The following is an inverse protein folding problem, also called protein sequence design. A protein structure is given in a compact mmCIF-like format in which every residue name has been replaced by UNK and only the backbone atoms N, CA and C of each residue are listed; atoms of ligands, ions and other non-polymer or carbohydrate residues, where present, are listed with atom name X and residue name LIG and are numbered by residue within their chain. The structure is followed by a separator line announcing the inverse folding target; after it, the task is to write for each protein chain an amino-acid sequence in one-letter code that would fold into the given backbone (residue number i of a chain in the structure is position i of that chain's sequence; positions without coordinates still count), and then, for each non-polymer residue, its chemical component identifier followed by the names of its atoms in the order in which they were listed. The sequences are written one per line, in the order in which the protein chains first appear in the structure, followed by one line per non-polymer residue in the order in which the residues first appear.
data_IF_282171030850
#
_entry.id   IF_282171030850
#
_cell.length_a   1.000
_cell.length_b   1.000
_cell.length_c   1.000
_cell.angle_alpha   90.00
_cell.angle_beta   90.00
_cell.angle_gamma   90.00
#
_symmetry.space_group_name_H-M   'P 1'
#
loop_
_entity.id
_entity.type
_entity.pdbx_description
1 polymer ?
#
# COMPACT_ATOMS: atom_id res chain seq x y z
N UNK A 1 8.62 62.62 1.10
CA UNK A 1 8.24 62.19 2.46
C UNK A 1 7.19 61.16 2.83
N UNK A 2 6.37 61.70 2.01
CA UNK A 2 4.82 61.16 1.59
C UNK A 2 4.54 59.93 0.42
N UNK A 3 5.63 59.84 -0.30
CA UNK A 3 5.48 58.49 -1.59
C UNK A 3 6.44 57.63 -1.04
N UNK A 4 6.96 57.77 -0.45
CA UNK A 4 8.24 56.51 0.23
C UNK A 4 7.02 55.88 1.29
N UNK A 5 6.68 56.57 2.03
CA UNK A 5 5.75 55.36 2.66
C UNK A 5 4.35 54.93 1.92
N UNK A 6 3.78 55.30 1.13
CA UNK A 6 2.78 54.56 0.02
C UNK A 6 3.49 53.02 -0.18
N UNK A 7 4.49 53.14 -0.82
CA UNK A 7 4.98 52.21 -1.43
C UNK A 7 5.58 50.98 -0.44
N UNK A 8 6.16 51.27 0.58
CA UNK A 8 6.33 50.58 1.93
C UNK A 8 5.21 49.78 1.96
N UNK A 9 4.30 50.61 2.28
CA UNK A 9 2.51 50.42 2.66
C UNK A 9 2.32 49.02 1.29
N UNK A 10 2.11 49.41 0.14
CA UNK A 10 2.21 47.97 -0.94
C UNK A 10 2.92 47.10 -1.15
N UNK A 11 3.94 47.28 -1.09
CA UNK A 11 5.19 45.83 -0.58
C UNK A 11 4.74 44.75 0.16
N UNK A 12 4.40 45.57 1.48
CA UNK A 12 3.69 44.65 2.71
C UNK A 12 2.00 44.11 2.47
N UNK A 13 1.57 44.63 1.48
CA UNK A 13 0.43 44.25 1.03
C UNK A 13 0.53 43.25 0.07
N UNK A 14 1.50 42.88 -0.85
CA UNK A 14 2.07 41.74 -1.66
C UNK A 14 2.21 40.84 -0.73
N UNK A 15 2.92 40.51 0.28
CA UNK A 15 3.14 39.50 1.18
C UNK A 15 1.69 38.54 1.91
N UNK A 16 1.34 37.90 0.62
CA UNK A 16 0.32 36.99 0.90
C UNK A 16 0.86 36.01 1.50
N UNK A 17 0.27 35.80 2.58
CA UNK A 17 0.75 34.66 3.45
C UNK A 17 0.62 33.82 2.45
N UNK A 18 1.91 33.01 2.40
CA UNK A 18 2.79 31.47 1.71
C UNK A 18 2.23 30.68 2.79
N UNK A 19 0.85 30.10 2.68
CA UNK A 19 0.06 29.34 2.90
C UNK A 19 1.24 27.81 2.82
N UNK A 20 2.26 28.19 3.80
CA UNK A 20 3.35 26.50 3.65
C UNK A 20 2.56 25.59 3.89
N UNK A 21 2.74 25.01 2.46
CA UNK A 21 1.74 23.66 2.45
C UNK A 21 2.25 22.52 3.66
N UNK A 22 1.52 22.69 5.25
CA UNK A 22 2.23 21.77 6.11
C UNK A 22 2.35 19.96 5.73
N UNK A 23 3.69 18.93 5.52
CA UNK A 23 2.92 18.10 6.25
C UNK A 23 2.35 17.40 7.28
N UNK A 24 1.37 16.85 6.79
CA UNK A 24 -0.01 16.33 8.41
C UNK A 24 0.32 14.89 8.08
N UNK A 25 0.50 13.96 9.38
CA UNK A 25 0.08 12.58 9.57
C UNK A 25 -1.64 12.55 9.04
N UNK A 26 -1.80 12.17 8.39
CA UNK A 26 -3.13 11.46 8.15
C UNK A 26 -3.39 10.07 8.55
N UNK A 27 -3.99 9.80 8.87
CA UNK A 27 -4.91 8.31 9.56
C UNK A 27 -6.23 7.86 9.21
N UNK A 28 -6.29 6.44 8.59
CA UNK A 28 -7.76 6.33 8.28
C UNK A 28 -7.78 4.93 9.00
N UNK A 29 -8.72 4.40 9.88
CA UNK A 29 -8.81 3.51 10.77
C UNK A 29 -9.34 2.48 10.03
N UNK A 30 -10.90 2.76 9.43
CA UNK A 30 -11.48 1.76 8.63
C UNK A 30 -10.60 0.88 7.40
N UNK A 31 -9.12 2.09 7.02
CA UNK A 31 -8.39 1.03 5.98
C UNK A 31 -7.26 0.85 5.95
N UNK A 32 -7.11 1.13 7.74
CA UNK A 32 -6.02 0.60 8.52
C UNK A 32 -4.50 1.33 8.19
N UNK A 33 -4.06 2.25 7.89
CA UNK A 33 -3.14 2.96 7.71
C UNK A 33 -3.10 4.45 8.19
N UNK A 34 -1.57 5.03 8.55
CA UNK A 34 -1.73 6.43 8.48
C UNK A 34 -0.36 6.76 7.88
N UNK A 35 -0.31 7.66 7.39
CA UNK A 35 0.42 8.22 5.99
C UNK A 35 1.20 9.92 6.01
N UNK A 36 2.07 10.43 6.06
CA UNK A 36 2.31 11.77 6.26
C UNK A 36 2.35 12.01 4.47
N UNK A 37 1.03 13.17 4.53
CA UNK A 37 0.83 13.76 2.63
C UNK A 37 1.03 15.04 3.43
N UNK A 38 1.46 15.42 1.60
CA UNK A 38 1.50 17.28 1.75
C UNK A 38 0.47 17.68 1.91
N UNK A 39 -0.29 18.62 3.28
CA UNK A 39 -1.76 18.70 3.32
C UNK A 39 -2.46 17.51 3.11
N UNK A 40 -3.95 18.11 3.22
CA UNK A 40 -5.10 17.34 3.75
C UNK A 40 -5.35 16.73 2.06
N UNK A 41 -5.48 14.98 2.51
CA UNK A 41 -5.67 14.57 0.78
C UNK A 41 -7.02 14.47 0.59
N UNK A 42 -7.69 14.70 -0.91
CA UNK A 42 -8.96 14.30 -1.24
C UNK A 42 -9.25 12.91 -1.19
N UNK A 43 -10.40 12.32 -0.51
CA UNK A 43 -10.84 10.73 -1.09
C UNK A 43 -11.74 10.84 -2.35
N UNK A 44 -11.35 9.85 -2.68
CA UNK A 44 -12.12 9.28 -3.85
C UNK A 44 -12.42 7.66 -3.97
N UNK A 45 -14.16 7.19 -4.31
CA UNK A 45 -14.28 5.74 -4.20
C UNK A 45 -13.47 5.53 -5.76
N UNK A 46 -13.18 4.47 -5.77
CA UNK A 46 -12.48 3.79 -6.77
C UNK A 46 -12.89 2.27 -6.77
N UNK A 47 -12.36 1.88 -8.18
CA UNK A 47 -12.41 0.27 -8.51
C UNK A 47 -11.16 -0.72 -9.27
N UNK A 48 -10.80 -1.14 -8.25
CA UNK A 48 -9.87 -2.08 -9.03
C UNK A 48 -9.75 -3.92 -9.54
N UNK A 49 -9.34 -3.55 -10.88
CA UNK A 49 -9.74 -4.58 -11.30
C UNK A 49 -8.23 -5.60 -11.40
N UNK A 50 -8.77 -6.83 -10.73
CA UNK A 50 -7.42 -7.62 -10.59
C UNK A 50 -6.88 -8.51 -11.41
N UNK A 51 -5.92 -9.42 -11.55
CA UNK A 51 -5.27 -10.40 -12.44
C UNK A 51 -6.52 -11.34 -12.80
N UNK A 52 -7.04 -11.77 -12.13
CA UNK A 52 -8.12 -12.80 -12.46
C UNK A 52 -9.55 -11.86 -12.85
N UNK A 53 -9.78 -10.65 -13.56
CA UNK A 53 -10.65 -9.52 -13.48
C UNK A 53 -12.17 -9.77 -12.35
N UNK A 54 -11.69 -9.84 -10.92
CA UNK A 54 -12.48 -8.99 -9.95
C UNK A 54 -12.52 -7.81 -10.32
N UNK A 55 -13.58 -7.18 -10.12
CA UNK A 55 -13.72 -5.65 -9.29
C UNK A 55 -13.51 -5.34 -8.18
N UNK A 56 -12.62 -5.19 -7.32
CA UNK A 56 -12.76 -5.00 -5.70
C UNK A 56 -12.80 -3.34 -5.30
N UNK A 57 -13.65 -2.51 -4.62
CA UNK A 57 -13.67 -1.72 -3.87
C UNK A 57 -11.83 -1.09 -3.38
N UNK A 58 -12.04 0.30 -4.19
CA UNK A 58 -10.73 1.35 -4.36
C UNK A 58 -11.28 2.55 -3.38
N UNK A 59 -10.42 2.83 -2.58
CA UNK A 59 -9.90 4.52 -2.18
C UNK A 59 -9.08 4.47 -2.45
N UNK A 60 -8.85 5.85 -2.98
CA UNK A 60 -7.48 6.80 -3.30
C UNK A 60 -7.95 7.92 -2.32
N UNK A 61 -6.88 8.45 -2.21
CA UNK A 61 -6.26 9.49 -1.13
C UNK A 61 -5.19 10.64 -1.81
N UNK A 62 -5.58 11.23 -2.47
CA UNK A 62 -4.53 12.29 -3.10
C UNK A 62 -4.33 14.17 -2.89
N UNK A 63 -3.01 14.19 -3.31
CA UNK A 63 -3.14 15.49 -2.94
C UNK A 63 -1.96 16.65 -3.89
N UNK A 64 -1.91 17.56 -3.85
CA UNK A 64 -0.30 17.85 -4.49
C UNK A 64 0.09 18.93 -3.86
N UNK A 65 1.39 18.82 -4.14
CA UNK A 65 2.06 20.03 -3.99
C UNK A 65 3.43 20.48 -4.78
N UNK A 66 4.16 21.55 -4.96
CA UNK A 66 5.02 22.11 -5.64
C UNK A 66 5.18 21.23 -6.64
N UNK A 67 3.97 21.52 -7.69
CA UNK A 67 3.90 20.16 -9.17
C UNK A 67 4.16 18.75 -9.02
N UNK A 68 4.43 18.58 -8.12
CA UNK A 68 4.08 16.87 -7.21
C UNK A 68 2.57 16.50 -6.98
N UNK A 69 2.44 15.14 -7.52
CA UNK A 69 1.03 14.53 -6.83
C UNK A 69 1.44 13.23 -6.29
N UNK A 70 0.31 13.49 -5.34
CA UNK A 70 0.66 12.20 -3.96
C UNK A 70 -0.38 11.80 -3.96
N UNK A 71 -0.36 10.33 -3.90
CA UNK A 71 -1.52 9.31 -3.53
C UNK A 71 -1.26 7.96 -2.69
N UNK A 72 -2.30 7.81 -2.35
CA UNK A 72 -2.29 6.15 -1.94
C UNK A 72 -3.30 5.66 -2.06
N UNK A 73 -3.49 4.27 -2.89
CA UNK A 73 -4.46 3.57 -3.28
C UNK A 73 -4.91 2.52 -2.31
N UNK A 74 -5.75 2.07 -1.61
CA UNK A 74 -6.30 1.26 -0.67
C UNK A 74 -7.36 0.34 -1.61
N UNK A 75 -7.15 -1.34 -1.96
CA UNK A 75 -7.46 -2.07 -2.40
C UNK A 75 -8.48 -3.22 -1.29
N UNK A 76 -9.65 -2.96 -1.32
CA UNK A 76 -9.99 -4.39 -0.28
C UNK A 76 -9.99 -5.46 -0.89
N UNK A 77 -9.40 -6.99 -0.72
CA UNK A 77 -9.39 -8.05 -0.72
C UNK A 77 -9.75 -8.93 -0.19
N UNK A 78 -10.91 -8.10 1.10
CA UNK A 78 -11.62 -9.43 1.97
C UNK A 78 -12.86 -9.31 1.50
N UNK A 79 -13.29 -9.27 0.23
CA UNK A 79 -14.44 -9.61 -0.56
C UNK A 79 -14.10 -10.51 -1.78
N UNK A 80 -13.26 -11.04 -1.65
CA UNK A 80 -12.89 -11.64 -3.22
C UNK A 80 -13.09 -13.17 -2.82
N UNK A 81 -13.00 -13.67 -1.78
CA UNK A 81 -13.30 -15.33 -2.06
C UNK A 81 -15.35 -15.15 -1.88
N UNK A 82 -15.78 -14.10 -1.64
CA UNK A 82 -17.44 -13.92 -1.98
C UNK A 82 -17.57 -13.92 -3.47
N UNK A 83 -16.95 -13.19 -4.11
CA UNK A 83 -17.05 -12.99 -5.63
C UNK A 83 -16.53 -13.92 -6.09
N UNK A 84 -15.67 -14.72 -5.92
CA UNK A 84 -14.93 -16.01 -6.04
C UNK A 84 -16.23 -17.09 -6.42
N UNK A 85 -16.85 -16.99 -5.39
CA UNK A 85 -17.90 -17.91 -4.73
C UNK A 85 -19.26 -17.95 -5.93
N UNK A 86 -19.54 -16.46 -5.75
CA UNK A 86 -20.48 -15.88 -6.74
C UNK A 86 -20.04 -16.31 -8.43
N UNK A 87 -18.85 -16.00 -8.49
CA UNK A 87 -18.79 -16.17 -9.73
C UNK A 87 -18.50 -17.83 -10.49
N UNK A 88 -18.58 -18.82 -9.05
CA UNK A 88 -18.67 -20.51 -9.88
C UNK A 88 -19.88 -20.80 -9.03
N UNK A 89 -20.92 -20.36 -8.83
CA UNK A 89 -21.97 -20.41 -8.87
C UNK A 89 -22.68 -20.02 -10.30
N UNK A 90 -22.43 -19.46 -10.78
CA UNK A 90 -22.67 -18.98 -12.17
C UNK A 90 -21.64 -19.76 -13.41
N UNK A 91 -21.17 -20.60 -13.39
CA UNK A 91 -20.29 -21.68 -13.98
C UNK A 91 -21.05 -22.41 -14.89
N UNK A 92 -20.97 -22.41 -16.58
CA UNK A 92 -22.06 -23.31 -17.19
C UNK A 92 -21.36 -24.51 -16.78
N UNK A 93 -21.96 -25.56 -16.39
CA UNK A 93 -22.33 -27.28 -16.70
C UNK A 93 -20.97 -27.08 -17.91
N UNK A 94 -19.55 -27.84 -17.61
CA UNK A 94 -18.49 -28.13 -18.11
C UNK A 94 -17.17 -26.78 -18.81
N UNK A 95 -17.88 -25.90 -17.74
CA UNK A 95 -16.70 -24.86 -17.56
C UNK A 95 -15.48 -24.74 -16.69
N UNK A 96 -14.68 -25.20 -17.03
CA UNK A 96 -13.47 -26.02 -16.03
C UNK A 96 -13.04 -24.45 -15.23
N UNK A 97 -12.70 -23.51 -16.19
CA UNK A 97 -11.78 -22.20 -16.05
C UNK A 97 -12.55 -21.35 -15.14
N UNK A 98 -13.79 -21.61 -14.71
CA UNK A 98 -14.97 -20.26 -13.92
C UNK A 98 -15.15 -21.12 -12.66
N UNK A 99 -14.62 -22.55 -12.36
CA UNK A 99 -15.68 -23.50 -10.83
C UNK A 99 -14.22 -22.86 -10.07
N UNK A 100 -12.97 -22.63 -10.32
CA UNK A 100 -11.69 -22.84 -9.74
C UNK A 100 -12.11 -24.19 -8.74
N UNK A 101 -10.95 -24.85 -7.95
CA UNK A 101 -10.95 -25.58 -7.42
C UNK A 101 -12.29 -26.09 -6.33
N UNK A 102 -13.20 -27.30 -6.71
CA UNK A 102 -14.11 -27.69 -5.63
C UNK A 102 -13.26 -27.63 -4.33
N UNK A 103 -14.58 -26.85 -3.17
CA UNK A 103 -14.05 -26.63 -1.80
C UNK A 103 -13.45 -28.53 -1.50
N UNK A 104 -12.82 -28.56 -0.87
CA UNK A 104 -12.36 -29.69 -0.13
C UNK A 104 -11.48 -31.09 -0.72
N UNK A 105 -10.79 -30.99 -2.05
CA UNK A 105 -10.05 -31.16 -2.16
C UNK A 105 -8.59 -31.09 -1.89
N UNK A 106 -8.14 -30.31 -1.35
CA UNK A 106 -6.81 -29.50 -1.10
C UNK A 106 -7.09 -29.33 0.05
N UNK A 107 -6.88 -29.99 1.05
CA UNK A 107 -7.04 -29.52 2.99
C UNK A 107 -6.63 -28.31 2.75
N UNK A 108 -7.60 -27.40 3.49
CA UNK A 108 -7.02 -25.89 3.86
C UNK A 108 -6.82 -24.45 2.59
N UNK A 109 -7.54 -24.84 1.88
CA UNK A 109 -7.67 -24.10 0.18
C UNK A 109 -8.94 -23.45 0.47
N UNK A 110 -9.60 -22.37 1.07
CA UNK A 110 -10.93 -22.15 1.16
C UNK A 110 -11.27 -21.15 0.17
N UNK A 111 -11.96 -21.66 -0.76
CA UNK A 111 -12.21 -21.06 -1.92
C UNK A 111 -11.94 -21.34 -2.82
N UNK A 112 -12.73 -20.83 -4.09
CA UNK A 112 -12.10 -21.01 -5.55
C UNK A 112 -11.06 -20.77 -5.78
N UNK A 113 -10.09 -21.51 -6.20
CA UNK A 113 -8.19 -21.14 -6.22
C UNK A 113 -7.94 -19.85 -7.12
N UNK A 114 -9.08 -19.58 -7.83
CA UNK A 114 -8.26 -17.56 -8.76
C UNK A 114 -8.73 -16.86 -7.33
N UNK A 115 -9.40 -16.77 -6.75
CA UNK A 115 -9.50 -15.60 -5.42
C UNK A 115 -8.19 -15.75 -4.81
N UNK A 116 -7.51 -16.80 -4.37
CA UNK A 116 -6.58 -17.08 -3.62
C UNK A 116 -5.18 -16.50 -4.77
N UNK A 117 -4.96 -17.46 -5.69
CA UNK A 117 -4.21 -16.34 -6.66
C UNK A 117 -4.04 -14.94 -6.80
N UNK A 118 -5.66 -14.12 -6.75
CA UNK A 118 -5.33 -13.00 -7.00
C UNK A 118 -4.61 -12.78 -5.43
N UNK A 119 -4.94 -12.82 -4.16
CA UNK A 119 -4.08 -12.09 -3.13
C UNK A 119 -3.03 -12.41 -2.88
N UNK A 120 -2.51 -13.70 -3.08
CA UNK A 120 -1.04 -13.99 -3.32
C UNK A 120 0.06 -13.61 -5.15
N UNK A 121 -0.93 -12.72 -5.83
CA UNK A 121 -0.44 -12.25 -7.34
C UNK A 121 -0.32 -11.01 -6.65
N UNK A 122 -1.34 -10.68 -6.07
CA UNK A 122 -1.52 -8.72 -6.01
C UNK A 122 -0.90 -8.04 -5.87
N UNK A 123 0.59 -7.85 -5.20
CA UNK A 123 2.12 -7.37 -5.51
C UNK A 123 2.53 -7.16 -6.52
N UNK A 124 2.88 -8.67 -7.12
CA UNK A 124 2.91 -8.63 -8.31
C UNK A 124 2.29 -8.04 -9.69
N UNK A 125 1.48 -8.38 -9.18
CA UNK A 125 0.41 -7.66 -10.58
C UNK A 125 0.14 -6.19 -10.63
N UNK A 126 0.04 -5.59 -9.54
CA UNK A 126 -0.10 -4.56 -9.09
C UNK A 126 1.68 -3.99 -9.89
N UNK A 127 2.70 -4.56 -9.19
CA UNK A 127 3.77 -3.59 -9.84
C UNK A 127 3.96 -3.79 -11.17
N UNK A 128 3.43 -4.86 -11.73
CA UNK A 128 3.56 -5.23 -13.45
C UNK A 128 2.57 -4.13 -13.71
N UNK A 129 1.49 -3.37 -13.83
CA UNK A 129 0.57 -2.78 -14.16
C UNK A 129 1.90 -1.30 -13.98
N UNK A 130 2.74 -0.99 -13.20
CA UNK A 130 3.87 -0.23 -13.53
C UNK A 130 4.68 -0.03 -14.21
N UNK A 131 5.49 -1.69 -14.61
CA UNK A 131 6.30 -2.02 -15.52
C UNK A 131 5.84 -1.97 -17.14
N UNK A 132 4.58 -1.57 -16.91
CA UNK A 132 4.00 -1.48 -18.55
C UNK A 132 3.65 0.08 -18.68
N UNK A 133 3.95 0.79 -17.84
CA UNK A 133 4.36 2.36 -18.16
C UNK A 133 5.07 2.61 -19.09
N UNK A 134 4.59 3.78 -19.91
CA UNK A 134 6.15 4.56 -21.09
C UNK A 134 6.46 4.85 -20.19
N UNK A 135 7.67 4.57 -19.09
CA UNK A 135 8.89 5.13 -18.51
C UNK A 135 9.57 4.18 -18.31
N UNK A 136 11.53 4.82 -17.83
CA UNK A 136 12.33 3.63 -17.77
C UNK A 136 11.92 3.78 -16.17
N UNK A 137 12.28 2.41 -15.67
CA UNK A 137 12.57 1.72 -14.33
C UNK A 137 13.90 1.81 -14.42
N UNK A 138 14.09 2.49 -13.31
CA UNK A 138 15.19 3.12 -12.15
C UNK A 138 15.61 2.12 -11.12
N UNK A 139 14.70 1.39 -10.78
CA UNK A 139 14.43 1.00 -9.55
C UNK A 139 13.28 0.01 -9.54
N UNK A 140 13.97 -1.60 -9.04
CA UNK A 140 12.61 -2.16 -8.99
C UNK A 140 13.43 -3.32 -7.55
N UNK A 141 12.76 -3.16 -6.65
CA UNK A 141 13.53 -4.21 -5.60
C UNK A 141 12.31 -4.81 -4.52
N UNK A 142 12.50 -5.50 -3.60
CA UNK A 142 11.99 -6.01 -2.56
C UNK A 142 12.27 -5.15 -0.97
N UNK A 143 11.59 -4.40 -0.71
CA UNK A 143 11.38 -4.26 0.35
C UNK A 143 10.34 -4.10 1.42
N UNK A 144 10.74 -3.19 2.63
CA UNK A 144 9.67 -3.58 4.16
C UNK A 144 9.54 -2.07 4.21
N UNK A 145 7.81 -1.76 4.71
CA UNK A 145 7.60 -0.37 6.38
C UNK A 145 7.31 -0.96 7.21
N UNK A 146 7.58 -0.54 8.48
CA UNK A 146 7.61 -1.25 9.55
C UNK A 146 6.98 -2.70 9.98
N UNK A 147 8.30 -3.64 8.44
CA UNK A 147 8.20 -4.96 8.97
C UNK A 147 6.93 -5.15 8.24
N UNK A 148 6.55 -4.88 7.56
CA UNK A 148 5.49 -5.80 6.73
C UNK A 148 6.27 -5.57 4.67
N UNK A 149 6.55 -6.76 4.10
CA UNK A 149 6.70 -6.65 3.28
C UNK A 149 6.24 -6.06 1.64
N UNK A 150 6.82 -5.33 0.90
CA UNK A 150 6.19 -4.74 -0.29
C UNK A 150 7.06 -4.60 -1.35
N UNK A 151 6.98 -4.07 -2.43
CA UNK A 151 7.68 -3.88 -3.50
C UNK A 151 8.28 -2.52 -3.62
N UNK A 152 9.14 -2.36 -3.97
CA UNK A 152 9.50 -0.54 -4.38
C UNK A 152 9.86 -0.65 -5.67
N UNK A 153 9.52 0.58 -6.45
CA UNK A 153 9.57 0.63 -7.69
C UNK A 153 9.79 2.09 -7.87
N UNK A 154 10.96 2.52 -8.75
CA UNK A 154 11.15 3.94 -8.89
C UNK A 154 11.33 3.87 -10.89
N UNK A 155 10.65 4.97 -11.17
CA UNK A 155 10.28 5.26 -12.66
C UNK A 155 11.02 6.75 -13.42
N UNK A 156 11.29 6.68 -14.39
CA UNK A 156 11.30 7.66 -14.98
C UNK A 156 10.58 7.77 -16.58
N UNK A 157 9.64 8.80 -16.28
CA UNK A 157 8.42 9.00 -17.53
C UNK A 157 8.81 9.40 -18.48
N UNK A 158 8.68 8.59 -19.78
CA UNK A 158 9.53 9.26 -21.27
C UNK A 158 8.62 10.62 -21.45
N UNK A 159 7.85 10.75 -21.37
CA UNK A 159 6.87 12.25 -21.77
C UNK A 159 7.62 13.37 -21.13
N UNK A 160 7.72 13.57 -19.97
CA UNK A 160 8.07 14.57 -19.72
C UNK A 160 9.40 14.35 -18.49
N UNK A 161 10.01 13.16 -18.33
CA UNK A 161 10.97 13.23 -17.36
C UNK A 161 11.14 13.21 -16.01
N UNK A 162 9.54 13.38 -15.31
CA UNK A 162 9.53 13.34 -14.20
C UNK A 162 9.73 12.18 -13.59
N UNK A 163 10.15 11.74 -12.42
CA UNK A 163 10.44 10.33 -11.67
C UNK A 163 9.08 10.25 -10.52
N UNK A 164 8.76 9.04 -10.75
CA UNK A 164 6.88 8.45 -10.44
C UNK A 164 8.43 7.38 -9.22
N UNK A 165 7.78 7.50 -7.98
CA UNK A 165 8.16 6.22 -6.52
C UNK A 165 6.92 5.92 -6.15
N UNK A 166 6.82 4.65 -5.84
CA UNK A 166 5.93 3.85 -5.66
C UNK A 166 6.65 2.76 -4.56
N UNK A 167 5.48 2.55 -3.69
CA UNK A 167 6.12 1.42 -2.93
C UNK A 167 4.18 0.75 -2.62
N UNK A 168 4.19 -0.49 -2.92
CA UNK A 168 2.98 -1.25 -2.87
C UNK A 168 3.75 -2.47 -1.99
N UNK A 169 2.17 -3.16 -1.07
CA UNK A 169 2.48 -3.56 -0.13
C UNK A 169 1.27 -4.29 0.17
N UNK A 170 0.76 -5.49 0.84
CA UNK A 170 -0.48 -5.78 1.20
C UNK A 170 -0.40 -6.56 2.85
N UNK A 171 -1.36 -5.72 3.38
CA UNK A 171 -1.52 -6.35 4.86
C UNK A 171 -2.90 -6.30 5.35
N UNK A 172 -3.54 -7.23 5.65
CA UNK A 172 -4.68 -7.96 6.20
C UNK A 172 -5.31 -8.11 5.07
N UNK A 173 -5.18 -8.68 3.65
CA UNK A 173 -5.70 -8.66 2.59
C UNK A 173 -6.45 -7.31 1.81
N UNK A 174 -5.72 -5.92 2.59
CA UNK A 174 -6.05 -4.79 1.53
C UNK A 174 -4.52 -4.73 0.81
N UNK A 175 -4.56 -4.27 0.18
CA UNK A 175 -3.45 -3.74 -0.78
C UNK A 175 -3.62 -2.18 -1.04
N UNK A 176 -2.07 -1.59 -0.92
CA UNK A 176 -1.89 -0.60 -0.61
C UNK A 176 -0.60 -0.28 -1.14
N UNK A 177 -1.00 0.78 -2.50
CA UNK A 177 -0.29 1.31 -3.25
C UNK A 177 0.11 2.63 -2.89
N UNK A 178 1.48 3.26 -2.46
CA UNK A 178 1.88 4.28 -2.29
C UNK A 178 2.39 5.01 -3.78
N UNK A 179 2.16 5.95 -4.52
CA UNK A 179 2.80 6.58 -5.37
C UNK A 179 2.92 8.04 -5.40
N UNK A 180 4.33 8.70 -5.54
CA UNK A 180 4.47 9.59 -5.96
C UNK A 180 4.97 10.08 -7.09
N UNK A 181 4.54 11.51 -7.69
CA UNK A 181 5.29 11.63 -8.78
C UNK A 181 5.31 13.13 -9.13
N UNK A 182 6.83 13.30 -9.24
CA UNK A 182 7.22 14.58 -8.56
C UNK A 182 8.32 14.97 -10.36
N UNK A 183 8.27 16.66 -10.41
CA UNK A 183 8.81 16.98 -11.46
C UNK A 183 10.29 16.49 -12.40
N UNK A 184 10.66 16.60 -13.04
CA UNK A 184 12.26 16.28 -13.14
C UNK A 184 12.98 17.66 -12.39
N UNK A 185 13.86 17.07 -11.57
CA UNK A 185 15.05 17.56 -10.70
C UNK A 185 14.41 17.75 -9.14
N UNK A 186 12.84 16.89 -9.43
CA UNK A 186 12.66 18.23 -7.87
C UNK A 186 13.45 16.96 -6.88
N UNK A 187 13.41 16.91 -5.46
CA UNK A 187 13.67 15.83 -4.76
C UNK A 187 13.14 14.79 -4.13
N UNK A 188 13.40 13.69 -4.34
CA UNK A 188 12.78 12.69 -3.89
C UNK A 188 12.09 12.59 -2.68
N UNK A 189 10.53 12.08 -2.82
CA UNK A 189 8.99 12.16 -1.59
C UNK A 189 9.63 11.40 -0.59
N UNK A 190 10.78 11.47 -0.43
CA UNK A 190 11.21 10.09 0.49
C UNK A 190 10.25 10.15 2.08
N UNK A 191 9.77 11.58 2.64
CA UNK A 191 8.95 11.88 3.34
C UNK A 191 7.43 11.15 3.40
N UNK A 192 7.27 11.00 2.41
CA UNK A 192 5.54 10.36 1.80
C UNK A 192 6.12 8.74 1.92
N UNK A 193 7.30 8.52 0.91
CA UNK A 193 7.28 7.26 0.00
C UNK A 193 7.13 6.27 1.24
N UNK A 194 8.00 6.89 2.37
CA UNK A 194 8.63 5.81 3.46
C UNK A 194 7.96 6.12 5.07
N UNK A 195 6.74 7.11 5.02
CA UNK A 195 5.72 7.16 6.26
C UNK A 195 4.81 6.37 6.82
N UNK A 196 4.15 5.14 5.20
CA UNK A 196 3.60 4.39 5.55
C UNK A 196 3.48 3.15 7.23
N UNK A 197 2.62 3.44 8.19
CA UNK A 197 2.06 2.89 9.39
C UNK A 197 0.43 2.44 9.24
N UNK A 198 0.83 1.11 9.92
CA UNK A 198 -0.66 0.19 9.81
C UNK A 198 -1.20 0.87 11.13
N UNK A 199 -2.41 0.70 11.26
CA UNK A 199 -3.41 0.80 12.10
C UNK A 199 -4.26 -0.32 12.52
N UNK A 200 -5.07 -1.00 14.02
CA UNK A 200 -5.93 -1.41 14.00
C UNK A 200 -7.56 -0.39 13.92
N UNK A 201 -8.69 -1.31 13.92
CA UNK A 201 -9.43 -0.35 14.01
C UNK A 201 -10.04 0.64 14.99
N UNK A 202 -8.89 0.52 16.16
CA UNK A 202 -9.12 1.51 17.03
C UNK A 202 -8.32 2.40 17.22
N UNK A 203 -7.41 2.53 15.97
CA UNK A 203 -6.41 3.66 15.64
C UNK A 203 -4.98 3.51 16.46
N UNK A 204 -4.98 2.36 17.08
CA UNK A 204 -3.46 1.89 17.65
C UNK A 204 -2.61 1.24 16.50
N UNK A 205 -1.28 1.89 16.67
CA UNK A 205 -0.01 1.13 15.89
C UNK A 205 0.14 -0.28 15.78
N UNK A 206 -0.03 -0.66 14.74
CA UNK A 206 0.77 -2.05 14.70
C UNK A 206 1.58 -2.69 14.13
N UNK A 207 2.25 -3.28 15.46
CA UNK A 207 3.79 -4.05 14.86
C UNK A 207 3.82 -5.20 15.10
N UNK A 208 4.99 -5.69 14.10
CA UNK A 208 5.37 -7.08 13.98
C UNK A 208 6.65 -7.31 14.76
N UNK A 209 7.01 -8.57 15.20
CA UNK A 209 8.34 -9.13 15.73
C UNK A 209 9.13 -9.19 14.57
N UNK A 210 8.91 -9.90 13.83
CA UNK A 210 9.25 -10.31 12.51
C UNK A 210 8.37 -9.78 11.16
N UNK A 211 8.86 -9.74 9.87
CA UNK A 211 8.92 -9.81 8.56
C UNK A 211 7.43 -10.60 8.23
N UNK A 212 6.10 -9.48 8.50
CA UNK A 212 4.35 -10.02 7.29
C UNK A 212 5.01 -10.28 6.24
N UNK A 213 4.21 -11.30 5.81
CA UNK A 213 3.74 -11.34 4.42
C UNK A 213 2.20 -11.54 4.50
N UNK A 214 1.72 -11.14 3.66
CA UNK A 214 0.49 -11.60 3.63
C UNK A 214 -0.18 -12.36 3.00
N UNK A 215 1.34 -13.12 2.08
CA UNK A 215 0.60 -14.48 1.26
C UNK A 215 0.46 -15.50 2.09
N UNK A 216 1.19 -15.44 3.23
CA UNK A 216 1.08 -16.57 4.31
C UNK A 216 -0.42 -16.19 4.88
N UNK A 217 -0.72 -15.00 5.24
CA UNK A 217 -1.66 -15.03 6.09
C UNK A 217 -3.40 -15.12 5.33
N UNK A 218 -3.16 -15.23 3.88
CA UNK A 218 -4.51 -15.70 3.02
C UNK A 218 -4.46 -16.75 3.22
N UNK A 219 -3.37 -17.84 3.68
CA UNK A 219 -3.93 -18.98 4.03
C UNK A 219 -4.68 -19.35 5.50
N UNK A 220 -5.02 -19.19 5.74
CA UNK A 220 -5.13 -18.96 7.13
C UNK A 220 -3.67 -18.84 8.49
N UNK A 221 -4.33 -18.14 9.68
CA UNK A 221 -3.26 -17.81 10.41
C UNK A 221 -3.12 -18.84 11.25
N UNK A 222 -2.10 -19.31 10.94
CA UNK A 222 -1.43 -20.25 11.87
C UNK A 222 -0.81 -19.13 12.90
N UNK A 223 -1.04 -19.28 14.14
CA UNK A 223 -0.29 -18.63 15.21
C UNK A 223 1.00 -19.15 15.43
N UNK A 224 1.93 -18.14 15.23
CA UNK A 224 3.34 -18.64 15.23
C UNK A 224 3.25 -19.12 16.91
N UNK A 225 3.62 -20.66 17.29
CA UNK A 225 3.82 -20.58 18.48
C UNK A 225 5.00 -19.66 18.78
N UNK A 226 4.81 -19.11 20.10
CA UNK A 226 5.43 -18.27 21.20
C UNK A 226 6.62 -19.37 20.71
N UNK A 227 7.80 -18.52 20.55
CA UNK A 227 8.99 -18.86 20.56
C UNK A 227 9.61 -19.34 21.65
N UNK A 228 10.12 -20.80 22.35
CA UNK A 228 9.91 -21.66 23.23
C UNK A 228 11.10 -20.93 23.57
N UNK A 229 10.89 -20.37 25.06
CA UNK A 229 11.80 -20.09 26.04
C UNK A 229 13.32 -21.25 26.28
N UNK A 230 14.25 -20.51 25.67
CA UNK A 230 15.41 -21.24 26.09
C UNK A 230 15.32 -22.10 27.42
N UNK A 231 15.51 -22.83 27.16
CA UNK A 231 15.29 -23.93 28.21
C UNK A 231 16.18 -23.36 29.69
N UNK A 232 15.99 -23.48 30.48
CA UNK A 232 17.25 -22.43 31.86
C UNK A 232 18.18 -23.27 31.88
N UNK A 233 19.46 -23.20 31.70
CA UNK A 233 20.72 -23.41 31.29
C UNK A 233 20.91 -24.18 32.91
N UNK A 234 20.78 -25.70 32.35
CA UNK A 234 21.36 -26.75 33.46
C UNK A 234 22.78 -26.55 34.17
N UNK A 235 22.56 -25.81 35.25
CA UNK A 235 24.23 -25.97 36.15
C UNK A 235 25.20 -26.66 36.03
N UNK A 236 26.06 -26.29 35.35
CA UNK A 236 27.00 -27.56 35.41
C UNK A 236 27.29 -28.25 36.85
N UNK A 237 27.41 -29.22 37.07
CA UNK A 237 26.85 -30.24 38.32
C UNK A 237 28.43 -30.71 38.64
N UNK A 238 29.04 -29.21 39.58
CA UNK A 238 29.79 -29.87 40.75
C UNK A 238 30.50 -31.06 41.02
N UNK A 239 31.54 -31.14 39.68
CA UNK A 239 32.13 -32.90 40.12
C UNK A 239 33.28 -33.26 41.23
N UNK A 240 32.90 -33.79 42.36
CA UNK A 240 33.78 -33.88 43.63
C UNK A 240 34.79 -34.69 43.05
#
# INVERSE_FOLDING_TARGET
MRATTFVLVLLLALAAPAAAQEWIEYQNNQDGFKVVFPGQPKVTESFWTTEQNYILPARVYSTEMGGGRYSMTVVDYSVIDRLGMERSEKCPVGGETCQGQPAGQLVNIIGPGYATQDIRGALVYASFKYLQRDAKVTEYLWNWQDLIEGHQLQLTNNADQSRTFVFITMHENKLYVLEATVPKGYPEPGLFQQSLGYVDKDGNGIRYQGIYSNQFHALGIYPVPPLARPAPAVPAGGGR
#
